data_IF_214254216224
#
_entry.id   IF_214254216224
#
_cell.length_a   1.000
_cell.length_b   1.000
_cell.length_c   1.000
_cell.angle_alpha   90.00
_cell.angle_beta   90.00
_cell.angle_gamma   90.00
#
_symmetry.space_group_name_H-M   'P 1'
#
loop_
_entity.id
_entity.type
_entity.pdbx_description
1 polymer ?
#
# COMPACT_ATOMS: atom_id res chain seq x y z
N UNK A 1 -12.16 2.00 13.26
CA UNK A 1 -12.01 0.11 13.60
C UNK A 1 -10.95 0.55 12.98
N UNK A 2 -9.75 -0.02 13.30
CA UNK A 2 -8.50 -1.03 12.68
C UNK A 2 -8.65 -2.35 12.99
N UNK A 3 -8.99 -2.87 11.89
CA UNK A 3 -9.48 -4.35 11.76
C UNK A 3 -8.13 -5.13 11.73
N UNK A 4 -7.43 -4.50 11.57
CA UNK A 4 -5.68 -5.23 11.72
C UNK A 4 -4.36 -4.06 11.57
N UNK A 5 -3.90 -4.75 12.81
CA UNK A 5 -2.13 -3.89 12.93
C UNK A 5 -1.24 -5.17 12.54
N UNK A 6 -0.72 -4.89 11.45
CA UNK A 6 -0.10 -5.79 10.81
C UNK A 6 1.33 -4.80 10.09
N UNK A 7 2.22 -5.76 10.11
CA UNK A 7 3.49 -4.64 9.03
C UNK A 7 3.70 -5.30 7.59
N UNK A 8 3.49 -6.46 7.27
CA UNK A 8 2.83 -7.05 6.25
C UNK A 8 1.66 -7.66 5.64
N UNK A 9 1.09 -7.27 4.36
CA UNK A 9 0.03 -8.14 3.71
C UNK A 9 0.29 -8.60 2.91
N UNK A 10 0.03 -10.50 3.24
CA UNK A 10 0.21 -10.88 1.81
C UNK A 10 -0.57 -11.22 1.16
N UNK A 11 -0.73 -11.05 -0.36
CA UNK A 11 -1.69 -11.49 -0.70
C UNK A 11 -1.86 -12.57 -2.15
N UNK A 12 -2.65 -13.41 -2.01
CA UNK A 12 -2.52 -14.85 -3.18
C UNK A 12 -3.39 -14.32 -3.80
N UNK A 13 -3.08 -14.54 -5.32
CA UNK A 13 -3.88 -14.07 -6.33
C UNK A 13 -3.49 -12.44 -6.61
N UNK A 14 -5.13 -11.77 -6.98
CA UNK A 14 -4.70 -10.40 -7.39
C UNK A 14 -3.68 -10.08 -8.48
N UNK A 15 -4.36 -10.63 -9.68
CA UNK A 15 -3.48 -10.28 -10.87
C UNK A 15 -3.59 -9.29 -11.41
N UNK A 16 -4.38 -8.60 -11.22
CA UNK A 16 -4.51 -6.90 -11.70
C UNK A 16 -4.53 -5.74 -10.64
N UNK A 17 -4.24 -5.76 -9.44
CA UNK A 17 -4.04 -4.75 -8.69
C UNK A 17 -2.70 -4.63 -8.62
N UNK A 18 -2.64 -2.88 -8.11
CA UNK A 18 -1.57 -2.18 -8.57
C UNK A 18 -0.43 -2.34 -7.38
N UNK A 19 -0.15 -3.28 -7.14
CA UNK A 19 0.93 -3.90 -5.82
C UNK A 19 2.00 -4.42 -6.80
N UNK A 20 3.67 -4.34 -5.61
CA UNK A 20 4.22 -4.94 -5.79
C UNK A 20 4.04 -6.52 -5.71
N UNK A 21 4.57 -7.48 -7.00
CA UNK A 21 4.81 -9.00 -6.96
C UNK A 21 5.75 -9.87 -6.72
N UNK A 22 5.66 -11.14 -6.56
CA UNK A 22 6.10 -12.27 -6.56
C UNK A 22 5.50 -13.38 -7.60
N UNK A 23 6.18 -13.35 -9.13
CA UNK A 23 5.50 -14.53 -9.78
C UNK A 23 6.08 -15.71 -9.63
N UNK A 24 4.77 -16.63 -9.08
CA UNK A 24 5.16 -17.67 -8.74
C UNK A 24 5.30 -18.78 -10.55
N UNK A 25 5.95 -19.51 -11.01
CA UNK A 25 6.45 -20.30 -12.12
C UNK A 25 6.75 -21.36 -12.24
N UNK A 26 5.98 -22.83 -12.79
CA UNK A 26 6.76 -23.94 -13.18
C UNK A 26 7.40 -23.89 -14.48
N UNK A 27 7.59 -22.80 -15.15
CA UNK A 27 8.32 -22.75 -16.50
C UNK A 27 7.89 -21.22 -16.93
N UNK A 28 8.68 -21.14 -18.12
CA UNK A 28 8.95 -19.99 -18.84
C UNK A 28 7.29 -19.47 -18.91
N UNK A 29 6.35 -20.00 -19.95
CA UNK A 29 5.36 -19.36 -20.27
C UNK A 29 4.61 -19.42 -19.04
N UNK A 30 4.68 -19.69 -18.06
CA UNK A 30 3.85 -19.00 -16.99
C UNK A 30 4.46 -17.62 -16.66
N UNK A 31 5.58 -17.41 -16.81
CA UNK A 31 6.17 -15.88 -16.17
C UNK A 31 5.15 -15.27 -17.58
N UNK A 32 5.44 -15.29 -19.32
CA UNK A 32 4.77 -14.71 -19.99
C UNK A 32 3.28 -13.99 -19.68
N UNK A 33 2.86 -14.95 -18.89
CA UNK A 33 1.63 -14.65 -18.62
C UNK A 33 1.22 -13.78 -17.58
N UNK A 34 2.06 -13.88 -16.23
CA UNK A 34 1.48 -12.85 -15.52
C UNK A 34 3.43 -12.12 -15.54
N UNK A 35 4.42 -12.24 -15.68
CA UNK A 35 5.12 -10.74 -15.54
C UNK A 35 4.55 -9.68 -16.24
N UNK A 36 4.65 -8.46 -15.44
CA UNK A 36 4.68 -6.99 -15.85
C UNK A 36 5.73 -6.17 -15.16
N UNK A 37 5.61 -4.99 -15.02
CA UNK A 37 6.36 -3.92 -14.44
C UNK A 37 6.17 -3.69 -13.17
N UNK A 38 5.19 -5.07 -12.11
CA UNK A 38 4.97 -4.71 -11.25
C UNK A 38 5.77 -6.08 -10.11
N UNK A 39 6.32 -6.86 -11.19
CA UNK A 39 7.18 -8.05 -10.92
C UNK A 39 8.91 -7.88 -10.79
N UNK A 40 8.65 -7.80 -9.29
CA UNK A 40 10.15 -7.92 -8.68
C UNK A 40 11.38 -8.79 -8.56
N UNK A 41 10.36 -10.12 -8.40
CA UNK A 41 10.72 -10.96 -8.08
C UNK A 41 10.11 -11.82 -9.00
N UNK A 42 10.36 -13.55 -9.07
CA UNK A 42 10.28 -14.83 -9.92
C UNK A 42 10.44 -15.87 -9.12
N UNK A 43 9.55 -16.59 -8.64
CA UNK A 43 9.68 -17.99 -7.53
C UNK A 43 9.50 -18.68 -8.50
N UNK A 44 9.67 -20.33 -8.31
CA UNK A 44 9.49 -21.65 -8.47
C UNK A 44 9.97 -22.66 -9.64
N UNK A 45 9.66 -23.92 -9.38
CA UNK A 45 10.41 -25.14 -10.28
C UNK A 45 11.03 -24.32 -11.51
N UNK A 46 10.90 -23.56 -12.28
CA UNK A 46 11.90 -22.48 -13.26
C UNK A 46 12.81 -22.09 -12.81
N UNK A 47 13.38 -21.92 -11.97
CA UNK A 47 14.39 -21.58 -10.66
C UNK A 47 15.41 -22.60 -10.90
N UNK A 48 15.12 -23.84 -11.11
CA UNK A 48 15.91 -25.02 -11.72
C UNK A 48 16.83 -24.85 -13.13
N UNK A 49 16.39 -23.96 -13.68
CA UNK A 49 17.02 -23.72 -15.02
C UNK A 49 17.12 -21.81 -15.62
N UNK A 50 16.58 -21.34 -15.16
CA UNK A 50 16.74 -19.46 -14.92
C UNK A 50 16.96 -19.12 -13.65
N UNK A 51 18.00 -18.34 -13.86
CA UNK A 51 18.28 -17.36 -12.62
C UNK A 51 17.90 -15.91 -12.71
N UNK A 52 17.80 -15.38 -14.10
CA UNK A 52 16.56 -13.80 -14.40
C UNK A 52 16.20 -14.22 -15.48
N UNK A 53 14.89 -13.22 -15.44
CA UNK A 53 13.93 -13.18 -16.75
C UNK A 53 13.95 -11.55 -16.90
N UNK A 54 14.25 -11.15 -17.89
CA UNK A 54 14.40 -9.57 -18.10
C UNK A 54 14.36 -8.48 -17.16
N UNK A 55 15.55 -8.70 -16.16
CA UNK A 55 16.26 -8.09 -15.29
C UNK A 55 15.98 -8.17 -14.25
N UNK A 56 14.59 -9.60 -13.88
CA UNK A 56 13.86 -9.43 -12.54
C UNK A 56 14.55 -10.76 -12.36
N UNK A 57 14.76 -11.18 -11.17
CA UNK A 57 15.58 -12.62 -10.45
C UNK A 57 14.42 -13.32 -10.44
N UNK A 58 15.16 -14.51 -10.65
CA UNK A 58 14.50 -16.16 -10.43
C UNK A 58 15.07 -16.94 -9.13
N UNK A 59 14.31 -16.90 -8.38
CA UNK A 59 15.00 -17.69 -6.79
C UNK A 59 14.08 -18.78 -6.97
N UNK A 60 14.97 -19.85 -6.48
CA UNK A 60 14.14 -21.11 -5.40
C UNK A 60 14.04 -20.61 -4.12
N UNK A 61 12.69 -20.20 -3.43
CA UNK A 61 12.33 -19.67 -2.45
C UNK A 61 12.10 -21.15 -1.06
N UNK A 62 12.26 -22.04 -1.65
CA UNK A 62 12.87 -23.07 -1.05
C UNK A 62 14.07 -23.58 -0.32
N UNK A 63 14.74 -23.16 -1.11
CA UNK A 63 16.62 -22.83 -0.87
C UNK A 63 17.12 -21.59 -0.20
N UNK A 64 16.49 -20.67 -0.78
CA UNK A 64 16.65 -19.08 -0.47
C UNK A 64 15.80 -18.57 -0.15
N UNK A 65 15.16 -19.10 0.82
CA UNK A 65 13.98 -17.97 1.45
C UNK A 65 14.69 -16.97 1.93
N UNK A 66 15.78 -16.89 2.98
CA UNK A 66 16.44 -15.49 3.33
C UNK A 66 16.88 -14.33 2.05
N UNK A 67 16.63 -14.74 1.02
CA UNK A 67 17.93 -13.63 0.04
C UNK A 67 16.15 -13.20 -0.99
N UNK A 68 15.05 -14.51 -0.96
CA UNK A 68 13.42 -13.94 -0.79
C UNK A 68 13.43 -12.71 0.11
N UNK A 69 13.37 -12.96 1.44
CA UNK A 69 12.94 -11.65 2.26
C UNK A 69 13.95 -10.83 1.76
N UNK A 70 15.18 -10.51 1.79
CA UNK A 70 15.88 -9.18 2.02
C UNK A 70 15.47 -8.48 0.63
N UNK A 71 15.54 -9.50 -0.75
CA UNK A 71 14.56 -8.75 -2.19
C UNK A 71 13.48 -7.70 -1.34
N UNK A 72 12.20 -8.40 -0.82
CA UNK A 72 10.67 -8.08 -0.43
C UNK A 72 11.49 -6.57 0.32
N UNK A 73 11.79 -6.92 1.69
CA UNK A 73 12.38 -5.67 2.08
C UNK A 73 12.61 -4.27 1.62
N UNK A 74 13.34 -4.91 0.63
CA UNK A 74 13.80 -3.69 -0.14
C UNK A 74 13.24 -3.46 -1.19
N UNK A 75 12.60 -4.30 -1.99
CA UNK A 75 11.80 -3.49 -2.93
C UNK A 75 10.56 -3.10 -2.80
N UNK A 76 9.90 -3.41 -1.81
CA UNK A 76 8.93 -2.73 -1.06
C UNK A 76 8.96 -1.90 -0.05
N UNK A 77 9.26 -0.22 -0.47
CA UNK A 77 9.42 0.70 0.95
C UNK A 77 8.22 0.26 1.86
N UNK A 78 9.03 0.61 2.89
CA UNK A 78 8.00 0.89 4.19
C UNK A 78 6.76 1.93 3.62
N UNK A 79 5.69 1.65 4.40
CA UNK A 79 4.56 2.61 4.88
C UNK A 79 4.68 3.65 5.28
N UNK A 80 4.87 4.74 4.32
CA UNK A 80 5.47 5.80 4.79
C UNK A 80 4.97 6.30 5.96
N UNK A 81 4.93 7.08 6.39
CA UNK A 81 3.96 7.50 7.96
C UNK A 81 2.97 7.86 7.06
N UNK A 82 1.90 7.29 7.32
CA UNK A 82 1.17 8.08 6.07
C UNK A 82 0.62 9.24 6.75
N UNK A 83 0.29 10.06 5.84
CA UNK A 83 -0.30 11.45 5.89
C UNK A 83 -0.75 11.64 7.15
N UNK A 84 0.05 12.75 8.24
CA UNK A 84 -0.50 12.85 9.44
C UNK A 84 -1.19 14.28 9.38
N UNK A 85 -2.54 14.36 9.37
CA UNK A 85 -3.24 15.31 9.69
C UNK A 85 -4.15 16.01 10.73
N UNK A 86 -3.77 17.02 11.17
CA UNK A 86 -3.97 17.52 12.29
C UNK A 86 -5.41 18.09 12.37
N UNK A 87 -6.31 18.25 12.93
CA UNK A 87 -7.72 18.54 13.28
C UNK A 87 -7.85 18.97 14.07
N UNK A 88 -8.42 20.64 13.70
CA UNK A 88 -9.15 21.00 14.97
C UNK A 88 -10.86 21.19 14.58
N UNK A 89 -11.25 21.41 15.69
CA UNK A 89 -12.67 21.87 16.02
C UNK A 89 -13.24 22.92 16.57
N UNK A 90 -13.74 23.87 15.97
CA UNK A 90 -13.97 25.22 16.79
C UNK A 90 -15.95 25.11 17.50
N UNK A 91 -16.27 25.13 18.22
CA UNK A 91 -17.96 25.61 18.50
C UNK A 91 -18.22 26.81 19.29
N UNK A 92 -18.59 27.99 18.82
CA UNK A 92 -18.75 29.06 18.76
C UNK A 92 -17.31 30.01 19.26
N UNK A 93 -16.38 29.17 18.10
CA UNK A 93 -15.05 30.36 18.26
C UNK A 93 -14.10 29.38 19.40
N UNK A 94 -14.56 28.79 20.27
CA UNK A 94 -13.66 28.39 21.10
C UNK A 94 -13.25 26.59 20.46
N UNK A 95 -11.85 26.49 20.73
CA UNK A 95 -11.39 25.54 20.28
C UNK A 95 -11.48 24.27 20.89
N UNK A 96 -11.45 22.81 20.61
CA UNK A 96 -12.26 21.67 21.26
C UNK A 96 -11.10 21.27 21.27
N UNK A 97 -10.30 20.78 22.57
CA UNK A 97 -9.50 19.70 22.98
C UNK A 97 -9.85 18.32 22.34
N UNK A 98 -9.47 17.55 21.03
CA UNK A 98 -9.31 16.58 20.73
C UNK A 98 -8.10 15.38 21.17
N UNK A 99 -8.29 14.19 21.39
CA UNK A 99 -7.17 13.53 21.55
C UNK A 99 -7.06 12.93 19.90
N UNK A 100 -5.01 11.64 19.89
CA UNK A 100 -4.64 11.76 18.73
C UNK A 100 -6.22 11.24 18.36
N UNK A 101 -6.80 9.89 18.56
CA UNK A 101 -7.67 9.32 17.86
C UNK A 101 -8.80 10.31 17.11
N UNK A 102 -9.43 11.06 18.44
CA UNK A 102 -10.50 11.80 17.82
C UNK A 102 -10.21 12.58 16.28
N UNK A 103 -9.00 13.31 16.56
CA UNK A 103 -8.22 14.24 15.42
C UNK A 103 -8.35 13.36 13.95
N UNK A 104 -7.40 11.89 14.34
CA UNK A 104 -7.73 11.01 13.35
C UNK A 104 -8.88 10.72 12.21
N UNK A 105 -9.61 10.35 13.33
CA UNK A 105 -11.12 9.72 13.03
C UNK A 105 -11.82 10.97 12.70
N UNK A 106 -11.78 12.55 12.74
CA UNK A 106 -12.26 13.67 12.08
C UNK A 106 -12.02 13.54 10.89
N UNK A 107 -10.37 14.20 10.53
CA UNK A 107 -9.35 13.94 9.14
C UNK A 107 -9.76 13.05 8.23
N UNK A 108 -9.76 11.55 8.58
CA UNK A 108 -10.00 11.22 7.51
C UNK A 108 -11.52 10.44 7.13
N UNK A 109 -12.19 11.28 7.99
CA UNK A 109 -14.14 10.89 7.41
C UNK A 109 -13.91 12.22 6.69
N UNK A 110 -13.80 13.38 6.51
CA UNK A 110 -14.00 14.72 5.99
C UNK A 110 -12.92 14.09 4.69
N UNK A 111 -11.86 14.16 4.95
CA UNK A 111 -10.92 13.28 3.22
C UNK A 111 -11.42 12.25 2.82
N UNK A 112 -12.07 11.45 3.09
CA UNK A 112 -13.16 10.41 2.67
C UNK A 112 -14.07 11.22 1.74
N UNK A 113 -15.01 11.85 2.65
CA UNK A 113 -15.83 13.17 1.57
C UNK A 113 -15.57 13.59 0.81
N UNK A 114 -14.52 14.53 1.10
CA UNK A 114 -14.04 15.28 0.05
C UNK A 114 -13.46 14.43 -1.37
N UNK A 115 -12.95 13.52 -1.22
CA UNK A 115 -12.10 12.24 -2.02
C UNK A 115 -13.22 11.81 -3.03
N UNK A 116 -14.76 11.98 -2.80
CA UNK A 116 -15.58 11.74 -3.97
C UNK A 116 -16.39 13.08 -4.42
N UNK A 117 -15.79 14.28 -4.39
CA UNK A 117 -16.03 15.44 -5.10
C UNK A 117 -15.08 15.41 -6.07
N UNK A 118 -15.72 15.73 -7.58
CA UNK A 118 -15.02 15.98 -8.44
C UNK A 118 -14.27 17.65 -8.86
N UNK A 119 -13.25 17.50 -8.86
CA UNK A 119 -12.38 18.82 -8.48
C UNK A 119 -11.99 19.35 -7.43
N UNK A 120 -12.29 18.43 -6.62
CA UNK A 120 -11.12 18.41 -5.15
C UNK A 120 -10.04 18.08 -5.63
N UNK A 121 -8.96 19.43 -5.51
CA UNK A 121 -7.67 19.18 -5.95
C UNK A 121 -6.67 18.87 -4.05
N UNK A 122 -6.07 17.89 -4.27
CA UNK A 122 -5.67 17.50 -2.75
C UNK A 122 -4.20 18.87 -2.32
N UNK A 123 -4.79 19.69 -1.75
CA UNK A 123 -4.00 20.69 -0.59
C UNK A 123 -3.07 20.26 0.03
N UNK A 124 -2.90 21.32 1.18
CA UNK A 124 -1.93 21.14 2.04
C UNK A 124 -3.29 21.28 3.31
N UNK A 125 -4.15 21.88 2.88
CA UNK A 125 -5.03 22.45 4.35
C UNK A 125 -6.58 22.66 3.71
N UNK A 126 -7.73 22.05 4.20
CA UNK A 126 -9.29 21.80 4.20
C UNK A 126 -9.89 22.67 5.35
N UNK A 127 -10.80 23.79 4.73
CA UNK A 127 -11.44 24.74 5.96
C UNK A 127 -13.15 23.99 5.57
N UNK A 128 -13.84 23.49 6.76
CA UNK A 128 -15.31 23.47 6.74
C UNK A 128 -15.89 23.97 7.21
N UNK A 129 -16.57 24.39 6.90
CA UNK A 129 -17.83 25.55 8.12
C UNK A 129 -19.49 24.94 8.24
N UNK A 130 -19.59 24.65 9.51
CA UNK A 130 -20.81 24.34 9.16
C UNK A 130 -21.77 25.52 10.24
N UNK A 131 -23.10 25.80 9.69
CA UNK A 131 -23.81 26.71 10.57
C UNK A 131 -25.02 26.00 10.73
N UNK A 132 -25.93 26.06 11.96
CA UNK A 132 -26.96 25.86 12.29
C UNK A 132 -27.74 27.28 12.15
N UNK A 133 -29.67 26.67 11.36
CA UNK A 133 -30.55 27.85 11.68
C UNK A 133 -31.76 27.73 12.45
#
# INVERSE_FOLDING_TARGET
MRFYDTDWLIIEGAHREPYPRIVCAGAEHHIEQRFDERTFLICGAVAAELDSWRGVPVIDATSRAKEVVDLLERSIPEPGPGERFEATVHVDGEEIHMVPFVQDFVSRTVLGMLSSLKGCNCGTEFKIEIRRF
#
